data_IF_516259540799
#
_entry.id   IF_516259540799
#
_cell.length_a   1.000
_cell.length_b   1.000
_cell.length_c   1.000
_cell.angle_alpha   90.00
_cell.angle_beta   90.00
_cell.angle_gamma   90.00
#
_symmetry.space_group_name_H-M   'P 1'
#
loop_
_entity.id
_entity.type
_entity.pdbx_description
1 polymer ?
#
# COMPACT_ATOMS: atom_id res chain seq x y z
N UNK A 1 15.91 -28.16 -4.45
CA UNK A 1 16.03 -27.29 -3.45
C UNK A 1 16.01 -27.46 -2.49
N UNK A 2 17.35 -27.92 -1.95
CA UNK A 2 17.27 -28.41 -0.23
C UNK A 2 17.55 -26.72 0.24
N UNK A 3 17.34 -27.40 1.65
CA UNK A 3 17.61 -26.29 2.40
C UNK A 3 19.02 -25.43 2.38
N UNK A 4 19.74 -26.51 2.03
CA UNK A 4 21.12 -25.51 1.37
C UNK A 4 21.39 -25.34 0.46
N UNK A 5 20.84 -25.51 -1.12
CA UNK A 5 20.52 -24.65 -1.80
C UNK A 5 19.44 -23.51 -1.96
N UNK A 6 18.71 -23.13 -0.93
CA UNK A 6 17.96 -22.04 -0.42
C UNK A 6 18.69 -20.78 0.54
N UNK A 7 19.88 -21.41 0.73
CA UNK A 7 21.42 -20.90 1.88
C UNK A 7 22.09 -20.62 0.54
N UNK A 8 22.50 -21.10 -0.39
CA UNK A 8 23.44 -20.39 -1.44
C UNK A 8 22.88 -19.26 -1.92
N UNK A 9 21.43 -19.57 -2.41
CA UNK A 9 20.53 -18.34 -3.41
C UNK A 9 20.62 -17.39 -2.82
N UNK A 10 20.82 -17.58 -1.48
CA UNK A 10 20.29 -16.07 -0.35
C UNK A 10 21.78 -15.69 -0.74
N UNK A 11 22.69 -16.41 -0.27
CA UNK A 11 24.00 -15.57 -0.11
C UNK A 11 24.41 -15.05 -1.35
N UNK A 12 24.02 -15.53 -2.55
CA UNK A 12 24.66 -14.79 -3.69
C UNK A 12 23.59 -13.48 -4.12
N UNK A 13 22.28 -12.93 -2.96
CA UNK A 13 21.84 -12.24 -3.24
C UNK A 13 22.17 -11.12 -2.62
N UNK A 14 22.99 -11.62 -1.36
CA UNK A 14 22.64 -10.37 0.05
C UNK A 14 24.27 -10.59 0.81
N UNK A 15 25.22 -11.53 0.27
CA UNK A 15 26.53 -10.96 1.09
C UNK A 15 26.75 -11.50 2.56
N UNK A 16 26.70 -12.52 3.03
CA UNK A 16 26.59 -13.45 3.97
C UNK A 16 25.00 -13.22 4.69
N UNK A 17 24.52 -14.71 4.78
CA UNK A 17 23.36 -14.73 5.59
C UNK A 17 23.63 -13.75 7.17
N UNK A 18 22.57 -12.92 7.35
CA UNK A 18 22.77 -11.87 7.98
C UNK A 18 23.09 -12.74 9.72
N UNK A 19 23.38 -12.35 10.96
CA UNK A 19 23.56 -13.20 11.72
C UNK A 19 22.49 -13.86 12.68
N UNK A 20 21.36 -12.98 12.43
CA UNK A 20 20.12 -13.53 12.98
C UNK A 20 19.03 -14.37 12.75
N UNK A 21 19.09 -15.44 11.39
CA UNK A 21 18.58 -16.42 11.08
C UNK A 21 18.91 -17.71 11.52
N UNK A 22 20.05 -17.66 11.83
CA UNK A 22 20.83 -18.62 12.79
C UNK A 22 19.98 -19.03 14.58
N UNK A 23 19.88 -18.03 15.10
CA UNK A 23 19.68 -17.94 16.35
C UNK A 23 18.09 -18.21 16.59
N UNK A 24 17.64 -17.83 15.88
CA UNK A 24 15.98 -17.84 16.28
C UNK A 24 15.28 -18.94 17.01
N UNK A 25 15.61 -19.91 17.07
CA UNK A 25 15.16 -21.07 17.72
C UNK A 25 15.48 -21.02 19.09
N UNK A 26 17.12 -20.56 19.51
CA UNK A 26 17.27 -20.35 20.52
C UNK A 26 16.67 -18.99 21.77
N UNK A 27 15.91 -18.16 20.72
CA UNK A 27 15.36 -16.87 21.24
C UNK A 27 14.44 -17.36 21.46
N UNK A 28 13.50 -17.90 20.42
CA UNK A 28 12.25 -18.52 20.71
C UNK A 28 12.14 -19.62 22.05
N UNK A 29 13.12 -20.51 22.28
CA UNK A 29 13.43 -20.83 23.83
C UNK A 29 13.46 -20.14 24.92
N UNK A 30 14.28 -18.81 24.75
CA UNK A 30 14.27 -18.13 25.78
C UNK A 30 12.74 -17.46 26.32
N UNK A 31 12.28 -16.80 25.37
CA UNK A 31 10.85 -16.01 25.45
C UNK A 31 10.30 -17.46 26.23
N UNK A 32 10.22 -18.69 25.50
CA UNK A 32 9.17 -19.36 26.39
C UNK A 32 9.61 -19.57 27.78
N UNK A 33 11.16 -19.57 28.27
CA UNK A 33 11.38 -19.67 29.42
C UNK A 33 10.51 -18.45 30.72
N UNK A 34 10.96 -17.18 29.91
CA UNK A 34 10.32 -16.13 30.49
C UNK A 34 8.87 -15.42 30.25
N UNK A 35 8.69 -16.32 29.49
CA UNK A 35 6.52 -15.82 30.19
C UNK A 35 6.79 -17.29 30.80
N UNK A 36 7.54 -18.65 31.50
CA UNK A 36 7.19 -19.18 32.76
C UNK A 36 7.64 -18.79 33.93
N UNK A 37 8.55 -17.83 33.51
CA UNK A 37 8.41 -16.94 34.85
C UNK A 37 7.68 -15.64 35.56
N UNK A 38 7.35 -15.54 34.61
CA UNK A 38 5.87 -13.99 34.92
C UNK A 38 5.06 -14.25 35.90
N UNK A 39 4.51 -13.82 36.97
CA UNK A 39 3.52 -14.28 37.72
C UNK A 39 2.53 -14.49 37.35
N UNK A 40 1.81 -15.48 38.07
CA UNK A 40 0.59 -16.02 37.47
C UNK A 40 -0.65 -15.40 36.98
N UNK A 41 -0.63 -14.13 37.92
CA UNK A 41 -2.14 -12.80 37.32
C UNK A 41 -1.54 -12.13 36.28
N UNK A 42 -0.21 -11.99 35.65
CA UNK A 42 0.16 -11.72 34.78
C UNK A 42 0.16 -12.58 33.45
N UNK A 43 0.69 -13.49 33.57
CA UNK A 43 0.23 -14.79 32.24
C UNK A 43 -0.96 -15.56 32.26
N UNK A 44 -2.23 -15.63 33.07
CA UNK A 44 -3.33 -16.19 33.05
C UNK A 44 -4.32 -15.88 31.34
N UNK A 45 -4.22 -14.87 31.19
CA UNK A 45 -4.53 -14.52 29.59
C UNK A 45 -3.75 -15.27 28.91
N UNK A 46 -2.40 -15.16 28.49
CA UNK A 46 -1.23 -15.52 27.98
C UNK A 46 -1.93 -17.47 27.96
N UNK A 47 -1.33 -17.77 28.90
CA UNK A 47 -1.88 -19.32 29.46
C UNK A 47 -3.29 -19.93 28.93
N UNK A 48 -4.21 -19.40 28.98
CA UNK A 48 -5.87 -19.41 28.39
C UNK A 48 -5.30 -19.23 26.79
N UNK A 49 -4.94 -18.23 26.08
CA UNK A 49 -4.92 -18.18 24.69
C UNK A 49 -3.69 -19.75 24.48
N UNK A 50 -2.70 -20.24 25.01
CA UNK A 50 -1.90 -20.97 24.73
C UNK A 50 -2.40 -22.31 24.67
N UNK A 51 -3.45 -22.61 25.62
CA UNK A 51 -4.24 -23.72 26.03
C UNK A 51 -5.54 -23.83 24.59
N UNK A 52 -6.14 -22.86 24.17
CA UNK A 52 -6.99 -22.74 23.31
C UNK A 52 -6.20 -22.64 21.64
N UNK A 53 -4.90 -22.18 21.63
CA UNK A 53 -4.34 -22.00 20.84
C UNK A 53 -2.46 -22.45 20.74
N UNK A 54 -2.46 -23.66 20.73
CA UNK A 54 -0.92 -24.16 20.88
C UNK A 54 -0.41 -23.72 20.24
N UNK A 55 -0.58 -24.45 18.86
CA UNK A 55 0.75 -22.98 17.80
C UNK A 55 1.10 -21.68 17.79
N UNK A 56 0.41 -20.71 18.79
CA UNK A 56 1.14 -19.30 18.71
C UNK A 56 2.77 -19.37 19.41
N UNK A 57 2.93 -20.21 19.98
CA UNK A 57 4.02 -20.47 20.53
C UNK A 57 5.21 -20.96 19.40
N UNK A 58 4.75 -22.25 18.89
CA UNK A 58 6.21 -23.21 17.93
C UNK A 58 5.65 -22.18 16.95
N UNK A 59 7.14 -21.89 16.81
CA UNK A 59 7.75 -20.92 16.10
C UNK A 59 6.49 -20.15 14.84
N UNK A 60 5.75 -19.93 16.26
CA UNK A 60 4.44 -18.74 15.43
C UNK A 60 5.63 -17.01 15.07
N UNK A 61 5.33 -16.45 13.33
CA UNK A 61 5.21 -14.79 13.52
C UNK A 61 4.63 -14.24 14.79
N UNK A 62 3.85 -14.80 14.91
CA UNK A 62 3.29 -13.39 16.60
C UNK A 62 4.05 -13.21 17.66
N UNK A 63 4.93 -14.59 18.02
CA UNK A 63 5.60 -14.60 18.85
C UNK A 63 7.12 -13.70 18.57
N UNK A 64 7.42 -14.04 17.53
CA UNK A 64 8.78 -13.87 16.72
C UNK A 64 8.72 -11.60 16.76
N UNK A 65 7.38 -11.41 16.38
CA UNK A 65 7.19 -9.90 16.15
C UNK A 65 7.65 -9.23 17.48
N UNK A 66 7.38 -10.04 19.01
CA UNK A 66 7.49 -9.35 20.38
C UNK A 66 8.96 -9.05 20.26
N UNK A 67 9.63 -10.07 20.02
CA UNK A 67 11.09 -10.48 20.14
C UNK A 67 11.70 -9.38 19.43
N UNK A 68 11.25 -9.05 18.57
CA UNK A 68 12.39 -8.32 17.07
C UNK A 68 11.64 -6.93 17.60
N UNK A 69 10.47 -6.73 18.12
CA UNK A 69 9.95 -4.48 18.68
C UNK A 69 11.24 -3.91 19.05
N UNK A 70 12.07 -4.78 19.61
CA UNK A 70 13.67 -3.98 20.30
C UNK A 70 14.45 -4.20 19.30
N UNK A 71 14.77 -3.05 18.51
CA UNK A 71 15.77 -3.24 17.37
C UNK A 71 17.16 -3.74 17.99
N UNK A 72 17.52 -5.16 17.54
CA UNK A 72 18.59 -5.25 17.95
C UNK A 72 18.85 -6.22 18.83
N UNK A 73 18.11 -6.20 19.91
CA UNK A 73 18.93 -6.84 21.26
C UNK A 73 17.68 -8.00 21.69
N UNK A 74 16.61 -8.12 21.17
CA UNK A 74 15.51 -9.65 21.15
C UNK A 74 16.00 -9.79 22.26
N UNK A 75 15.60 -8.73 23.54
CA UNK A 75 15.17 -9.20 24.91
C UNK A 75 14.18 -9.84 25.19
N UNK A 76 14.33 -11.45 25.92
CA UNK A 76 12.98 -11.85 25.58
C UNK A 76 12.00 -11.83 27.29
N UNK A 77 12.85 -11.23 28.28
CA UNK A 77 12.21 -10.70 29.12
C UNK A 77 11.08 -9.71 28.98
N UNK A 78 11.92 -8.44 28.33
CA UNK A 78 10.96 -7.54 27.82
C UNK A 78 9.55 -8.08 26.84
N UNK A 79 10.06 -9.33 26.24
CA UNK A 79 9.06 -9.67 24.68
C UNK A 79 7.87 -10.33 25.86
N UNK A 80 8.53 -11.50 26.73
CA UNK A 80 7.80 -12.12 27.69
C UNK A 80 6.54 -11.09 27.99
N UNK A 81 6.81 -9.57 28.94
CA UNK A 81 5.82 -8.75 29.75
C UNK A 81 5.24 -8.59 28.74
N UNK A 82 5.75 -7.98 27.60
CA UNK A 82 4.65 -7.31 26.03
C UNK A 82 3.74 -8.31 25.84
N UNK A 83 3.86 -9.56 25.31
CA UNK A 83 3.22 -10.90 25.18
C UNK A 83 1.99 -11.02 26.16
N UNK A 84 2.38 -10.77 27.61
CA UNK A 84 1.64 -11.21 28.77
C UNK A 84 0.41 -10.02 28.78
N UNK A 85 1.07 -8.67 28.36
CA UNK A 85 0.28 -7.62 28.61
C UNK A 85 -0.69 -7.56 27.42
N UNK A 86 -0.54 -7.81 25.98
CA UNK A 86 -1.18 -8.16 25.35
C UNK A 86 -2.08 -8.63 25.39
N UNK A 87 -1.89 -9.86 25.98
CA UNK A 87 -3.07 -11.02 26.21
C UNK A 87 -4.02 -10.41 26.95
N UNK A 88 -3.94 -9.82 27.82
CA UNK A 88 -4.53 -9.76 29.11
C UNK A 88 -5.21 -8.38 28.52
N UNK A 89 -4.66 -7.07 28.05
CA UNK A 89 -5.14 -6.21 27.38
C UNK A 89 -6.92 -6.65 26.42
N UNK A 90 -6.51 -7.82 25.72
CA UNK A 90 -6.92 -8.11 24.71
C UNK A 90 -8.43 -8.91 25.69
N UNK A 91 -8.23 -9.78 26.21
CA UNK A 91 -9.09 -10.26 27.53
C UNK A 91 -9.69 -8.79 27.92
N UNK A 92 -9.52 -8.34 28.68
CA UNK A 92 -10.23 -6.98 28.88
C UNK A 92 -10.72 -6.07 27.77
N UNK A 93 -10.60 -5.87 26.83
CA UNK A 93 -11.23 -5.22 25.67
C UNK A 93 -12.81 -5.95 24.61
N UNK A 94 -12.37 -7.30 24.74
CA UNK A 94 -12.72 -8.49 23.84
C UNK A 94 -14.05 -9.12 24.95
N UNK A 95 -13.30 -10.06 25.82
CA UNK A 95 -14.15 -10.67 26.90
C UNK A 95 -13.26 -12.11 26.65
N UNK A 96 -13.60 -12.97 27.70
CA UNK A 96 -12.97 -13.87 27.81
C UNK A 96 -13.24 -14.83 26.97
N UNK A 97 -14.29 -15.17 25.88
CA UNK A 97 -14.38 -15.82 25.25
C UNK A 97 -14.09 -15.75 23.57
N UNK A 98 -14.27 -14.50 23.12
CA UNK A 98 -13.97 -13.85 21.90
C UNK A 98 -12.23 -13.46 21.67
N UNK A 99 -12.01 -12.78 23.04
CA UNK A 99 -10.24 -12.73 22.97
C UNK A 99 -8.92 -13.42 22.48
N UNK A 100 -9.54 -14.67 22.16
CA UNK A 100 -8.50 -15.61 21.53
C UNK A 100 -9.05 -16.05 20.15
N UNK A 101 -9.95 -15.66 19.52
CA UNK A 101 -10.53 -15.88 17.98
C UNK A 101 -9.78 -15.03 17.02
N UNK A 102 -9.35 -15.81 15.94
CA UNK A 102 -8.24 -15.40 15.08
C UNK A 102 -8.73 -13.82 14.68
N UNK A 103 -9.63 -13.64 14.46
CA UNK A 103 -10.34 -12.17 13.66
C UNK A 103 -9.91 -11.07 14.52
N UNK A 104 -8.97 -11.27 15.66
CA UNK A 104 -8.71 -10.00 16.69
C UNK A 104 -7.07 -10.25 16.68
N UNK A 105 -6.42 -10.86 15.99
CA UNK A 105 -4.58 -11.30 16.16
C UNK A 105 -4.01 -9.88 15.27
N UNK A 106 -3.24 -9.01 16.01
CA UNK A 106 -2.06 -8.00 14.91
C UNK A 106 -1.59 -8.67 13.50
N UNK A 107 -1.46 -7.71 12.51
CA UNK A 107 -1.35 -8.05 11.05
C UNK A 107 0.31 -8.98 10.87
N UNK A 108 1.29 -9.26 11.68
CA UNK A 108 1.99 -10.56 11.11
C UNK A 108 1.82 -11.75 10.89
N UNK A 109 0.81 -12.31 11.60
CA UNK A 109 0.41 -13.66 12.10
C UNK A 109 -0.86 -14.37 10.74
N UNK A 110 -0.89 -13.76 10.03
CA UNK A 110 -2.07 -13.71 8.66
C UNK A 110 -0.38 -13.80 7.10
N UNK A 111 0.47 -13.49 7.32
CA UNK A 111 1.47 -13.78 6.51
C UNK A 111 1.95 -15.23 6.45
N UNK A 112 1.26 -16.43 7.64
CA UNK A 112 1.75 -17.49 7.83
C UNK A 112 1.03 -18.24 7.41
N UNK A 113 -0.46 -17.64 7.89
CA UNK A 113 -2.12 -18.18 7.24
C UNK A 113 -1.52 -18.40 5.68
N UNK A 114 -0.88 -17.64 5.05
CA UNK A 114 -1.02 -17.97 3.63
C UNK A 114 0.22 -19.29 3.49
N UNK A 115 1.21 -19.39 4.07
CA UNK A 115 2.00 -20.87 3.93
C UNK A 115 1.09 -22.02 4.78
N UNK A 116 0.37 -21.88 5.52
CA UNK A 116 -0.56 -22.69 6.10
C UNK A 116 -1.24 -22.98 5.11
N UNK A 117 -2.17 -22.29 4.05
CA UNK A 117 -2.53 -22.19 2.99
C UNK A 117 -2.12 -23.32 1.78
N UNK A 118 -0.76 -23.04 1.48
CA UNK A 118 -0.04 -23.58 0.28
C UNK A 118 0.27 -24.87 1.02
N UNK A 119 0.20 -25.19 2.27
CA UNK A 119 1.15 -26.37 3.10
C UNK A 119 -0.21 -27.09 3.05
N UNK A 120 -1.66 -26.83 3.54
CA UNK A 120 -2.70 -27.33 3.59
C UNK A 120 -3.62 -27.89 2.06
N UNK A 121 -3.39 -27.06 1.06
CA UNK A 121 -3.54 -27.77 -0.20
C UNK A 121 -2.57 -28.70 -0.81
N UNK A 122 -1.26 -28.33 -0.48
CA UNK A 122 -0.14 -29.49 -0.29
C UNK A 122 -0.82 -30.98 0.04
N UNK A 123 -1.60 -30.75 1.03
CA UNK A 123 -1.77 -31.74 2.05
C UNK A 123 -2.77 -32.33 1.20
N UNK A 124 -3.86 -32.14 1.14
CA UNK A 124 -4.94 -32.40 0.19
C UNK A 124 -4.77 -32.87 -0.93
N UNK A 125 -3.19 -32.53 -1.60
CA UNK A 125 -2.95 -33.44 -2.89
C UNK A 125 -2.74 -34.26 -2.93
N UNK A 126 -1.43 -34.53 -1.61
CA UNK A 126 -0.59 -35.42 -1.38
C UNK A 126 -1.10 -36.53 -0.89
N UNK A 127 -0.97 -37.95 -1.56
CA UNK A 127 -1.58 -39.16 -1.22
C UNK A 127 -1.12 -40.02 -0.02
N UNK A 128 -0.11 -39.37 0.63
CA UNK A 128 0.41 -40.44 1.55
C UNK A 128 0.23 -39.51 2.60
N UNK A 129 -0.73 -38.27 2.75
CA UNK A 129 -1.18 -37.58 3.98
C UNK A 129 -2.25 -38.55 4.69
N UNK A 130 -1.76 -38.02 6.06
CA UNK A 130 -2.99 -38.93 6.76
C UNK A 130 -4.19 -38.63 6.59
N UNK A 131 -5.26 -39.32 7.02
CA UNK A 131 -6.78 -38.70 6.92
C UNK A 131 -7.18 -37.68 7.92
N UNK A 132 -6.48 -38.17 8.91
CA UNK A 132 -6.76 -36.67 9.90
C UNK A 132 -6.07 -35.24 9.40
N UNK A 133 -4.99 -34.84 8.87
CA UNK A 133 -4.25 -33.74 8.34
C UNK A 133 -5.40 -33.74 7.09
N UNK A 134 -6.11 -34.05 6.20
CA UNK A 134 -6.90 -33.94 4.97
C UNK A 134 -7.96 -33.39 5.77
N UNK A 135 -8.66 -33.38 6.53
CA UNK A 135 -9.54 -33.39 7.40
C UNK A 135 -9.35 -32.14 7.60
N UNK A 136 -8.20 -31.95 8.90
CA UNK A 136 -8.27 -30.52 9.28
C UNK A 136 -8.03 -29.29 8.57
N UNK A 137 -7.22 -29.50 7.18
CA UNK A 137 -7.25 -28.92 5.84
C UNK A 137 -8.60 -28.49 5.28
N UNK A 138 -9.30 -29.45 5.22
CA UNK A 138 -10.74 -29.36 4.60
C UNK A 138 -12.08 -28.37 5.67
N UNK A 139 -11.15 -28.60 6.92
CA UNK A 139 -12.44 -27.52 8.18
C UNK A 139 -11.46 -26.46 8.40
N UNK A 140 -10.63 -26.11 7.56
CA UNK A 140 -9.61 -24.78 7.51
C UNK A 140 -10.20 -23.69 6.42
N UNK A 141 -10.58 -24.44 5.28
CA UNK A 141 -10.85 -24.07 4.19
C UNK A 141 -12.44 -23.82 4.22
N UNK A 142 -12.95 -24.85 4.69
CA UNK A 142 -14.63 -24.25 4.88
C UNK A 142 -14.90 -23.02 5.56
N UNK A 143 -14.17 -22.65 7.11
CA UNK A 143 -14.49 -21.78 8.12
C UNK A 143 -14.20 -20.56 6.86
N UNK A 144 -12.80 -20.34 6.03
CA UNK A 144 -12.75 -19.56 5.83
C UNK A 144 -13.43 -19.28 4.46
N UNK A 145 -14.84 -20.06 3.42
CA UNK A 145 -15.52 -19.75 2.68
C UNK A 145 -16.54 -19.48 3.64
N UNK A 146 -16.77 -19.57 4.83
CA UNK A 146 -17.89 -19.44 5.48
C UNK A 146 -17.46 -17.67 5.88
N UNK A 147 -16.31 -17.75 5.92
CA UNK A 147 -15.90 -15.72 6.26
C UNK A 147 -16.47 -15.13 5.34
N UNK A 148 -15.71 -15.51 3.91
CA UNK A 148 -16.31 -15.08 2.83
C UNK A 148 -17.68 -14.16 2.47
N UNK A 149 -18.76 -15.52 3.32
CA UNK A 149 -20.06 -15.09 3.43
C UNK A 149 -20.51 -14.11 4.10
N UNK A 150 -19.67 -14.44 5.14
CA UNK A 150 -19.92 -13.02 6.55
C UNK A 150 -19.86 -11.99 5.62
N UNK A 151 -18.28 -11.74 5.04
CA UNK A 151 -18.51 -10.48 4.54
C UNK A 151 -18.80 -9.84 3.30
N UNK A 152 -19.45 -10.87 2.69
CA UNK A 152 -20.06 -10.62 1.64
C UNK A 152 -21.39 -10.37 2.18
N UNK A 153 -22.06 -10.98 3.16
CA UNK A 153 -23.05 -10.88 3.41
C UNK A 153 -23.56 -9.44 4.09
N UNK A 154 -22.39 -8.77 4.76
CA UNK A 154 -22.21 -7.78 5.20
C UNK A 154 -22.52 -6.47 4.57
N UNK A 155 -21.40 -6.60 3.40
CA UNK A 155 -21.67 -6.00 1.73
C UNK A 155 -22.70 -5.95 1.21
N UNK A 156 -23.55 -7.36 1.45
CA UNK A 156 -24.73 -7.34 0.45
C UNK A 156 -25.83 -6.60 1.49
N UNK A 157 -25.97 -6.63 2.78
CA UNK A 157 -27.00 -5.96 3.49
C UNK A 157 -26.81 -4.69 3.39
N UNK A 158 -25.41 -3.90 3.18
CA UNK A 158 -25.61 -2.66 2.82
C UNK A 158 -25.52 -2.35 1.14
N UNK A 159 -25.90 -3.26 0.75
CA UNK A 159 -26.40 -3.09 -0.69
C UNK A 159 -28.16 -3.39 -0.64
N UNK A 160 -28.81 -4.03 0.61
CA UNK A 160 -30.61 -4.09 0.47
C UNK A 160 -30.67 -3.08 1.28
N UNK A 161 -29.72 -2.25 2.08
CA UNK A 161 -30.32 -1.06 2.98
C UNK A 161 -30.41 -0.05 1.91
N UNK A 162 -29.66 0.22 0.86
CA UNK A 162 -29.76 1.37 -0.36
C UNK A 162 -30.66 0.66 -1.41
N UNK A 163 -31.47 -0.47 -1.28
CA UNK A 163 -32.58 -1.22 -2.15
C UNK A 163 -33.64 -1.58 -1.54
N UNK A 164 -33.75 -1.06 -0.64
CA UNK A 164 -34.72 -1.71 0.51
C UNK A 164 -35.87 -0.45 -0.35
N UNK A 165 -36.82 -0.92 -1.27
CA UNK A 165 -37.79 -0.35 -1.85
C UNK A 165 -39.13 0.11 -1.28
N UNK A 166 -39.17 -0.70 -0.11
CA UNK A 166 -40.66 -0.34 0.91
C UNK A 166 -40.53 0.86 1.41
N UNK A 167 -39.73 2.16 1.70
CA UNK A 167 -39.65 2.93 2.81
C UNK A 167 -39.00 4.13 2.03
N UNK A 168 -38.77 4.40 1.16
CA UNK A 168 -38.19 5.11 0.23
C UNK A 168 -38.24 5.85 -0.85
N UNK A 169 -39.83 6.99 -0.67
CA UNK A 169 -40.34 7.59 -1.92
C UNK A 169 -39.15 8.23 -2.69
N UNK A 170 -37.92 8.18 -2.12
CA UNK A 170 -36.96 9.18 -2.87
C UNK A 170 -36.65 8.86 -4.17
N UNK A 171 -36.32 9.60 -4.99
CA UNK A 171 -35.60 8.99 -6.40
C UNK A 171 -33.93 9.08 -5.95
N UNK A 172 -33.57 8.14 -6.68
CA UNK A 172 -31.83 7.73 -6.80
C UNK A 172 -31.61 9.03 -6.83
N UNK A 173 -30.09 9.49 -6.48
CA UNK A 173 -29.64 10.27 -6.91
C UNK A 173 -28.61 10.11 -8.10
N UNK A 174 -27.83 10.58 -8.81
CA UNK A 174 -26.43 9.95 -10.13
C UNK A 174 -25.55 9.18 -9.42
N UNK A 175 -25.27 9.97 -7.70
CA UNK A 175 -24.54 9.10 -7.08
C UNK A 175 -24.93 7.91 -6.14
N UNK A 176 -25.75 7.40 -6.32
CA UNK A 176 -26.61 6.31 -5.65
C UNK A 176 -26.37 5.08 -6.64
N UNK A 177 -26.46 6.07 -8.06
CA UNK A 177 -26.68 5.33 -9.11
C UNK A 177 -24.91 4.34 -9.58
N UNK A 178 -23.85 5.85 -9.40
CA UNK A 178 -22.69 5.40 -9.51
C UNK A 178 -22.09 4.02 -8.23
N UNK A 179 -22.73 4.66 -7.40
CA UNK A 179 -22.37 3.84 -5.85
C UNK A 179 -22.63 2.26 -6.70
N UNK A 180 -23.82 2.16 -6.66
CA UNK A 180 -24.61 0.94 -6.96
C UNK A 180 -23.71 0.53 -8.19
N UNK A 181 -23.02 1.23 -9.10
CA UNK A 181 -22.42 0.09 -10.43
C UNK A 181 -21.29 -0.11 -9.83
N UNK A 182 -20.39 0.77 -9.00
CA UNK A 182 -18.87 0.48 -8.66
C UNK A 182 -19.10 -0.65 -8.09
N UNK A 183 -20.19 -1.08 -6.52
CA UNK A 183 -20.17 -2.31 -6.29
C UNK A 183 -20.92 -3.42 -6.85
N UNK A 184 -21.51 -3.13 -7.91
CA UNK A 184 -21.12 -4.31 -9.28
C UNK A 184 -20.23 -5.01 -9.38
N UNK A 185 -19.58 -3.77 -10.05
CA UNK A 185 -18.36 -4.25 -10.70
C UNK A 185 -17.08 -4.63 -9.26
N UNK A 186 -16.95 -4.27 -7.95
CA UNK A 186 -16.57 -4.92 -7.21
C UNK A 186 -16.75 -6.75 -6.97
N UNK A 187 -18.37 -6.94 -6.79
CA UNK A 187 -18.63 -8.45 -7.00
C UNK A 187 -18.08 -9.09 -8.20
N UNK A 188 -18.33 -8.32 -9.12
CA UNK A 188 -17.86 -9.27 -10.29
C UNK A 188 -16.39 -9.33 -10.95
N UNK A 189 -15.75 -8.44 -10.08
CA UNK A 189 -13.84 -8.62 -10.09
C UNK A 189 -13.38 -9.78 -10.07
N UNK A 190 -12.44 -10.22 -11.00
CA UNK A 190 -11.54 -11.11 -11.02
C UNK A 190 -10.74 -11.13 -9.63
N UNK A 191 -10.46 -12.54 -9.36
CA UNK A 191 -10.26 -12.97 -7.66
C UNK A 191 -8.81 -13.01 -7.95
N UNK A 192 -8.23 -12.40 -8.67
CA UNK A 192 -6.35 -11.90 -8.70
C UNK A 192 -6.50 -9.98 -8.79
N UNK A 193 -7.23 -9.42 -8.85
CA UNK A 193 -7.70 -8.20 -8.44
C UNK A 193 -8.39 -7.73 -7.25
N UNK A 194 -9.24 -8.74 -6.82
CA UNK A 194 -9.53 -8.95 -5.27
C UNK A 194 -8.29 -8.91 -4.05
N UNK A 195 -8.11 -9.96 -4.34
CA UNK A 195 -6.26 -10.28 -3.46
C UNK A 195 -5.41 -8.82 -4.22
N UNK A 196 -5.10 -8.33 -4.72
CA UNK A 196 -4.40 -7.13 -4.80
C UNK A 196 -4.88 -6.13 -3.90
N UNK A 197 -6.44 -5.90 -3.52
CA UNK A 197 -6.83 -5.03 -2.54
C UNK A 197 -6.50 -5.81 -1.34
N UNK A 198 -6.82 -6.53 -0.72
CA UNK A 198 -6.34 -8.18 0.49
C UNK A 198 -4.73 -7.25 0.50
N UNK A 199 -4.07 -7.68 -0.12
CA UNK A 199 -2.75 -7.74 0.18
C UNK A 199 -2.08 -6.17 0.37
N UNK A 200 -3.01 -5.08 -0.04
CA UNK A 200 -2.88 -3.41 -0.20
C UNK A 200 -2.72 -3.41 1.78
N UNK A 201 -3.75 -4.10 1.78
CA UNK A 201 -4.84 -3.97 3.24
C UNK A 201 -4.30 -4.58 4.24
N UNK A 202 -3.58 -5.74 3.99
CA UNK A 202 -2.31 -6.66 5.08
C UNK A 202 -3.83 -7.80 5.43
N UNK A 203 -4.56 -8.46 4.30
CA UNK A 203 -5.26 -9.30 4.36
C UNK A 203 -6.94 -8.70 5.25
N UNK A 204 -7.35 -7.42 5.82
CA UNK A 204 -8.17 -7.25 6.20
C UNK A 204 -9.24 -6.94 5.09
N UNK A 205 -10.07 -7.90 5.15
CA UNK A 205 -11.24 -7.47 4.52
C UNK A 205 -11.87 -6.26 4.46
N UNK A 206 -12.43 -6.35 5.61
CA UNK A 206 -13.45 -4.52 6.53
C UNK A 206 -12.65 -3.56 5.62
N UNK A 207 -11.38 -3.25 5.44
CA UNK A 207 -10.64 -2.42 4.57
C UNK A 207 -10.78 -2.40 3.22
N UNK A 208 -10.12 -3.94 2.67
CA UNK A 208 -9.92 -4.42 1.37
C UNK A 208 -11.67 -3.88 0.15
N UNK A 209 -12.78 -4.06 1.37
CA UNK A 209 -14.05 -4.01 0.56
C UNK A 209 -14.61 -3.05 -0.06
N UNK A 210 -14.00 -1.91 0.77
CA UNK A 210 -14.78 -0.15 0.69
C UNK A 210 -13.38 0.45 -0.39
N UNK A 211 -12.25 -0.11 0.04
CA UNK A 211 -11.50 0.41 -0.89
C UNK A 211 -11.63 0.02 -2.31
N UNK A 212 -12.19 -1.16 -2.54
CA UNK A 212 -12.07 -1.60 -4.13
C UNK A 212 -13.63 -0.95 -4.73
N UNK A 213 -14.52 -0.73 -3.79
CA UNK A 213 -15.88 0.30 -4.00
C UNK A 213 -15.09 1.65 -4.64
N UNK A 214 -14.35 2.12 -3.73
CA UNK A 214 -14.53 3.60 -4.01
C UNK A 214 -13.40 3.41 -5.01
N UNK A 215 -12.43 1.96 -5.46
CA UNK A 215 -11.48 2.13 -7.24
C UNK A 215 -12.79 1.88 -7.68
N UNK A 216 -13.55 1.18 -7.55
CA UNK A 216 -14.47 1.91 -8.97
C UNK A 216 -15.93 2.75 -9.48
N UNK A 217 -16.03 3.23 -8.23
CA UNK A 217 -16.85 4.64 -8.11
C UNK A 217 -15.55 5.68 -8.56
N UNK A 218 -14.18 5.64 -8.51
CA UNK A 218 -13.76 7.12 -8.78
C UNK A 218 -12.91 6.41 -10.32
N UNK A 219 -13.06 5.36 -10.53
CA UNK A 219 -12.29 4.97 -11.89
C UNK A 219 -14.00 5.51 -12.72
N UNK A 220 -15.29 4.93 -12.78
CA UNK A 220 -17.17 5.53 -13.33
C UNK A 220 -16.42 7.01 -13.05
N UNK A 221 -16.09 7.80 -12.13
CA UNK A 221 -16.05 8.84 -12.15
C UNK A 221 -15.76 10.05 -13.16
N UNK A 222 -14.31 9.23 -13.18
CA UNK A 222 -12.61 10.12 -14.11
C UNK A 222 -12.76 9.49 -15.57
N UNK A 223 -13.65 8.44 -15.45
CA UNK A 223 -13.33 7.54 -17.23
C UNK A 223 -14.58 7.59 -17.78
N UNK A 224 -16.15 7.70 -17.15
CA UNK A 224 -17.10 6.84 -17.48
C UNK A 224 -17.38 5.62 -18.06
N UNK A 225 -18.18 5.30 -18.82
CA UNK A 225 -18.43 3.86 -19.00
C UNK A 225 -17.07 3.19 -19.81
N UNK A 226 -16.32 3.85 -20.43
CA UNK A 226 -15.56 3.11 -20.67
C UNK A 226 -14.40 2.34 -20.12
N UNK A 227 -14.22 3.05 -18.68
CA UNK A 227 -13.66 1.98 -17.38
C UNK A 227 -14.22 0.89 -17.19
N UNK A 228 -15.70 0.80 -17.23
CA UNK A 228 -16.81 -0.60 -16.81
C UNK A 228 -16.42 -1.27 -17.87
N UNK A 229 -16.16 -1.41 -19.39
CA UNK A 229 -15.86 -2.34 -20.15
C UNK A 229 -14.51 -2.95 -20.13
N UNK A 230 -13.45 -2.26 -19.93
CA UNK A 230 -12.37 -2.75 -19.86
C UNK A 230 -11.72 -3.10 -18.47
N UNK A 231 -12.20 -2.05 -17.87
CA UNK A 231 -11.36 -2.36 -16.51
C UNK A 231 -9.88 -2.10 -16.42
N UNK A 232 -9.43 -1.53 -17.48
CA UNK A 232 -7.95 -1.01 -17.40
C UNK A 232 -8.22 -0.23 -18.45
N UNK A 233 -6.96 1.16 -18.00
CA UNK A 233 -7.33 2.30 -18.55
C UNK A 233 -5.93 2.25 -19.47
N UNK A 234 -5.94 3.07 -20.26
CA UNK A 234 -4.57 3.08 -21.47
C UNK A 234 -4.69 4.55 -21.77
N UNK A 235 -3.55 5.06 -22.39
CA UNK A 235 -3.09 6.48 -22.61
C UNK A 235 -4.19 6.91 -23.45
N UNK A 236 -5.04 6.64 -23.79
CA UNK A 236 -6.08 7.01 -25.11
C UNK A 236 -7.47 7.17 -24.13
N UNK A 237 -7.46 6.84 -23.31
CA UNK A 237 -8.55 7.28 -22.15
C UNK A 237 -7.88 8.80 -21.66
N UNK A 238 -6.84 8.76 -21.58
CA UNK A 238 -6.45 10.10 -21.23
C UNK A 238 -5.76 11.29 -22.29
N UNK A 239 -6.29 10.99 -23.11
CA UNK A 239 -5.57 11.87 -24.48
C UNK A 239 -6.23 13.37 -23.97
N UNK A 240 -7.40 13.68 -23.47
CA UNK A 240 -7.61 14.97 -22.72
C UNK A 240 -6.65 15.74 -21.78
N UNK A 241 -5.73 14.45 -21.19
CA UNK A 241 -4.91 15.00 -19.88
C UNK A 241 -3.05 15.15 -20.74
N UNK A 242 -3.24 15.05 -22.07
CA UNK A 242 -2.38 15.03 -22.73
C UNK A 242 -0.64 16.14 -22.39
N UNK A 243 -1.39 17.36 -22.14
CA UNK A 243 -1.02 18.52 -21.79
C UNK A 243 -0.27 18.41 -20.40
N UNK A 244 -1.08 17.38 -19.54
CA UNK A 244 -0.32 17.34 -18.34
C UNK A 244 0.87 16.17 -18.10
N UNK A 245 0.46 15.30 -19.01
CA UNK A 245 2.01 14.22 -19.47
C UNK A 245 2.82 14.56 -19.76
N UNK A 246 2.75 15.72 -20.84
CA UNK A 246 3.98 16.32 -21.62
C UNK A 246 4.55 17.63 -20.78
N UNK A 247 3.43 17.64 -19.62
CA UNK A 247 4.91 19.06 -18.73
C UNK A 247 5.33 18.10 -17.53
N UNK A 248 5.20 16.89 -17.79
CA UNK A 248 5.80 15.75 -16.75
C UNK A 248 4.94 16.05 -15.07
N UNK A 249 4.10 16.24 -15.23
CA UNK A 249 3.61 16.43 -13.51
C UNK A 249 3.42 15.37 -13.08
N UNK A 250 3.47 14.07 -13.28
CA UNK A 250 4.15 12.57 -12.85
C UNK A 250 4.92 12.02 -13.66
N UNK A 251 5.86 11.91 -13.03
CA UNK A 251 6.95 10.74 -14.09
C UNK A 251 7.14 9.56 -13.49
N UNK A 252 7.20 8.73 -13.80
CA UNK A 252 7.66 6.94 -13.89
C UNK A 252 9.25 7.11 -13.82
N UNK A 253 9.88 6.58 -12.91
CA UNK A 253 11.61 6.65 -13.01
C UNK A 253 11.44 5.22 -13.72
N UNK A 254 13.23 5.09 -14.12
CA UNK A 254 13.34 3.96 -15.19
C UNK A 254 13.86 2.85 -14.23
N UNK A 255 14.38 2.91 -13.49
CA UNK A 255 14.22 1.81 -12.31
C UNK A 255 13.52 2.18 -11.06
N UNK A 256 13.37 0.61 -10.17
CA UNK A 256 13.26 1.16 -8.75
C UNK A 256 14.13 1.71 -8.38
N UNK A 257 14.14 1.85 -6.64
CA UNK A 257 15.20 1.95 -5.97
C UNK A 257 15.64 0.53 -4.78
N UNK A 258 16.71 0.57 -4.35
CA UNK A 258 16.85 -0.20 -3.47
C UNK A 258 16.17 -1.57 -3.18
N UNK A 259 14.98 -1.18 -3.06
CA UNK A 259 14.14 -1.46 -1.94
C UNK A 259 13.36 -2.60 -2.62
N UNK A 260 13.49 -2.56 -4.18
CA UNK A 260 12.31 -3.11 -5.31
C UNK A 260 11.47 -1.70 -5.85
N UNK A 261 11.19 -0.78 -5.05
CA UNK A 261 9.87 0.15 -4.97
C UNK A 261 9.81 0.79 -5.97
N UNK A 262 8.85 1.16 -6.83
CA UNK A 262 8.75 2.25 -7.80
C UNK A 262 8.62 3.71 -7.82
N UNK A 263 9.75 4.19 -8.27
CA UNK A 263 9.75 5.90 -7.84
C UNK A 263 8.84 6.56 -8.66
N UNK A 264 8.25 7.32 -7.98
CA UNK A 264 6.91 8.28 -9.18
C UNK A 264 7.62 9.72 -8.49
N UNK A 265 7.77 10.74 -9.32
CA UNK A 265 8.55 12.43 -9.31
C UNK A 265 7.26 12.77 -9.86
N UNK A 266 6.59 13.45 -8.55
CA UNK A 266 5.88 14.80 -8.88
C UNK A 266 6.53 15.83 -9.13
N UNK A 267 6.84 16.58 -10.75
CA UNK A 267 7.39 17.03 -11.35
C UNK A 267 6.30 18.79 -11.19
N UNK A 268 7.12 19.81 -11.51
CA UNK A 268 6.87 20.89 -11.64
C UNK A 268 6.20 20.83 -13.37
N UNK A 269 5.30 20.97 -13.62
CA UNK A 269 4.14 21.57 -14.90
C UNK A 269 4.76 22.27 -15.46
N UNK A 270 5.49 22.04 -16.41
CA UNK A 270 6.60 23.06 -17.28
C UNK A 270 5.85 23.21 -18.56
N UNK A 271 5.36 24.01 -19.10
CA UNK A 271 4.85 24.35 -20.65
C UNK A 271 5.93 24.65 -21.26
N UNK A 272 6.92 23.42 -22.55
CA UNK A 272 7.46 24.37 -23.07
C UNK A 272 6.79 25.34 -24.06
N UNK A 273 6.88 26.65 -24.24
CA UNK A 273 6.91 27.54 -24.95
C UNK A 273 8.33 27.84 -25.21
N UNK A 274 8.60 27.78 -26.93
CA UNK A 274 9.41 27.89 -27.98
C UNK A 274 10.67 28.11 -27.37
N UNK A 275 12.19 28.13 -28.21
CA UNK A 275 13.65 27.33 -27.29
C UNK A 275 14.29 28.67 -26.49
N UNK A 276 13.49 29.92 -26.51
CA UNK A 276 13.75 31.19 -25.69
C UNK A 276 13.08 31.47 -24.33
N UNK A 277 12.32 30.50 -23.92
CA UNK A 277 11.67 30.76 -22.48
C UNK A 277 11.79 29.31 -21.73
N UNK A 278 12.53 28.98 -21.58
CA UNK A 278 13.02 27.88 -20.44
C UNK A 278 13.18 28.12 -19.48
N UNK A 279 11.89 27.73 -18.59
CA UNK A 279 11.43 28.07 -16.71
C UNK A 279 10.18 28.75 -17.03
N UNK A 280 8.98 28.96 -17.80
CA UNK A 280 8.36 29.80 -17.56
C UNK A 280 7.02 28.60 -16.74
N UNK A 281 6.93 28.94 -15.55
CA UNK A 281 5.93 27.79 -14.83
C UNK A 281 4.51 28.25 -15.83
N UNK A 282 3.87 26.96 -15.88
CA UNK A 282 2.31 27.09 -16.36
C UNK A 282 1.38 27.92 -15.57
N UNK A 283 1.38 28.90 -16.39
CA UNK A 283 0.21 30.26 -15.34
C UNK A 283 -1.19 29.49 -14.86
N UNK A 284 -1.73 30.47 -13.94
CA UNK A 284 -2.60 29.40 -13.71
C UNK A 284 -3.94 29.82 -14.85
N UNK A 285 -3.35 31.11 -15.90
CA UNK A 285 -4.34 31.81 -16.99
C UNK A 285 -4.54 30.32 -18.15
N UNK A 286 -2.77 29.95 -18.15
CA UNK A 286 -2.99 29.01 -19.30
C UNK A 286 -3.54 27.39 -18.68
N UNK A 287 -3.75 27.07 -17.43
CA UNK A 287 -4.66 26.02 -17.12
C UNK A 287 -5.64 26.31 -17.29
N UNK A 288 -6.30 27.53 -17.07
CA UNK A 288 -7.67 27.86 -17.41
C UNK A 288 -7.61 28.11 -18.61
N UNK A 289 -6.95 28.69 -19.72
CA UNK A 289 -7.25 28.38 -20.99
C UNK A 289 -7.53 27.27 -21.31
N UNK A 290 -6.52 25.90 -20.96
CA UNK A 290 -6.57 24.25 -21.58
C UNK A 290 -7.25 23.61 -20.97
N UNK A 291 -8.30 24.31 -19.77
CA UNK A 291 -9.47 23.76 -19.46
C UNK A 291 -9.12 22.49 -18.43
N UNK A 292 -8.13 22.60 -17.81
CA UNK A 292 -7.07 21.58 -17.10
C UNK A 292 -7.80 21.93 -15.90
N UNK A 293 -8.87 20.88 -14.99
CA UNK A 293 -9.50 20.80 -14.08
C UNK A 293 -8.66 19.05 -13.31
N UNK A 294 -9.20 19.73 -11.99
CA UNK A 294 -8.49 18.43 -10.90
C UNK A 294 -9.13 16.79 -11.22
N UNK A 295 -9.48 16.70 -11.75
CA UNK A 295 -10.13 15.59 -12.40
C UNK A 295 -8.81 14.88 -13.73
N UNK A 296 -8.64 15.63 -14.68
CA UNK A 296 -7.40 15.56 -15.09
C UNK A 296 -6.09 15.32 -14.69
N UNK A 297 -5.83 15.84 -13.24
CA UNK A 297 -4.76 15.32 -12.34
C UNK A 297 -5.08 13.63 -11.70
N UNK A 298 -6.32 13.72 -11.28
CA UNK A 298 -6.89 12.66 -10.74
C UNK A 298 -6.08 11.66 -12.00
N UNK A 299 -6.58 11.76 -13.49
CA UNK A 299 -6.60 10.69 -14.03
C UNK A 299 -4.84 10.63 -15.05
N UNK A 300 -4.32 11.43 -14.53
CA UNK A 300 -2.54 11.13 -14.98
C UNK A 300 -2.45 10.30 -13.53
N UNK A 301 -2.90 10.70 -12.18
CA UNK A 301 -2.08 9.59 -11.12
C UNK A 301 -2.71 8.34 -11.49
N UNK A 302 -3.19 8.00 -11.62
CA UNK A 302 -4.50 6.82 -11.50
C UNK A 302 -3.82 6.22 -12.59
N UNK A 303 -3.60 6.90 -14.05
CA UNK A 303 -2.46 5.92 -15.18
C UNK A 303 -1.24 5.80 -14.50
N UNK A 304 -0.49 6.53 -14.04
CA UNK A 304 0.43 6.59 -13.51
C UNK A 304 1.01 5.28 -12.52
N UNK A 305 -0.16 5.64 -11.62
CA UNK A 305 -0.35 4.35 -10.46
C UNK A 305 -0.30 2.67 -11.03
N UNK A 306 -1.50 2.71 -12.12
CA UNK A 306 -1.48 1.67 -12.93
C UNK A 306 0.03 1.31 -13.82
N UNK A 307 0.65 2.16 -13.95
CA UNK A 307 1.54 1.91 -15.10
C UNK A 307 2.64 1.51 -14.34
N UNK A 308 2.90 1.65 -13.16
CA UNK A 308 4.21 1.58 -11.89
C UNK A 308 3.62 0.07 -11.95
N UNK A 309 2.46 -0.47 -11.42
CA UNK A 309 1.99 -1.86 -10.95
C UNK A 309 1.98 -2.58 -11.88
N UNK A 310 2.17 -2.37 -12.74
CA UNK A 310 2.52 -3.59 -14.18
C UNK A 310 3.64 -4.97 -13.72
N UNK A 311 4.30 -3.86 -13.37
CA UNK A 311 5.92 -4.35 -12.34
C UNK A 311 5.83 -5.43 -11.39
N UNK A 312 6.03 -6.73 -11.12
CA UNK A 312 5.80 -7.44 -10.27
C UNK A 312 6.36 -6.97 -8.94
N UNK A 313 7.59 -6.43 -8.45
CA UNK A 313 7.96 -5.99 -7.49
C UNK A 313 7.77 -4.95 -6.74
N UNK A 314 7.04 -3.94 -8.18
CA UNK A 314 5.91 -2.83 -7.39
C UNK A 314 4.77 -3.31 -6.74
N UNK A 315 4.32 -3.92 -7.00
CA UNK A 315 2.67 -4.94 -6.72
C UNK A 315 3.13 -5.22 -5.05
N UNK A 316 4.35 -5.61 -5.34
CA UNK A 316 4.90 -6.39 -3.85
C UNK A 316 5.69 -5.70 -2.93
N UNK A 317 6.44 -4.49 -3.34
CA UNK A 317 7.08 -3.56 -2.31
C UNK A 317 6.32 -2.52 -2.22
N UNK A 318 5.84 -1.99 -3.17
CA UNK A 318 5.07 -0.39 -3.59
C UNK A 318 5.58 0.51 -4.22
N UNK A 319 5.34 1.79 -4.34
CA UNK A 319 5.70 2.81 -4.60
C UNK A 319 5.92 4.09 -3.66
N UNK A 320 7.03 4.50 -3.87
CA UNK A 320 7.80 5.43 -3.57
C UNK A 320 7.30 7.02 -4.38
N UNK A 321 6.78 8.17 -3.56
CA UNK A 321 6.56 9.49 -3.89
C UNK A 321 8.19 10.34 -3.96
N UNK A 322 8.01 11.18 -4.97
CA UNK A 322 9.00 12.08 -4.60
C UNK A 322 8.76 13.41 -5.46
N UNK A 323 8.37 14.36 -4.37
CA UNK A 323 7.55 15.33 -4.27
C UNK A 323 8.65 16.75 -4.59
N UNK A 324 8.67 16.97 -5.90
CA UNK A 324 9.56 18.49 -5.95
C UNK A 324 8.79 19.49 -5.76
N UNK A 325 9.09 20.40 -4.27
CA UNK A 325 8.27 21.68 -3.53
C UNK A 325 9.29 22.86 -3.63
N UNK A 326 10.46 22.55 -4.15
CA UNK A 326 11.55 23.65 -4.11
C UNK A 326 10.84 25.03 -4.67
N UNK A 327 10.39 25.32 -5.30
CA UNK A 327 9.79 26.44 -6.44
C UNK A 327 8.05 26.38 -6.15
N UNK A 328 8.04 25.75 -5.06
CA UNK A 328 6.62 26.30 -4.46
C UNK A 328 6.40 27.45 -4.39
N UNK A 329 5.50 28.16 -4.53
CA UNK A 329 4.66 29.69 -4.03
C UNK A 329 3.39 29.80 -3.52
N UNK A 330 2.81 30.87 -2.71
CA UNK A 330 1.83 30.49 -2.16
C UNK A 330 0.57 30.64 -3.01
N UNK A 331 0.89 31.23 -4.04
CA UNK A 331 -0.42 31.32 -5.37
C UNK A 331 -0.26 30.15 -6.11
N UNK A 332 0.35 28.75 -6.03
CA UNK A 332 0.58 27.55 -6.79
C UNK A 332 -0.07 27.07 -5.64
N UNK A 333 0.05 26.59 -4.25
CA UNK A 333 -0.43 25.80 -3.03
C UNK A 333 -2.11 26.05 -3.32
N UNK A 334 -2.41 27.18 -3.42
CA UNK A 334 -3.89 27.14 -2.72
C UNK A 334 -4.72 26.70 -4.12
N UNK A 335 -4.20 26.36 -5.44
CA UNK A 335 -4.46 26.13 -6.43
C UNK A 335 -4.06 23.87 -6.69
N UNK A 336 -2.74 23.88 -6.29
CA UNK A 336 -2.50 22.20 -6.17
C UNK A 336 -3.28 21.75 -5.07
N UNK A 337 -3.86 22.41 -4.28
CA UNK A 337 -4.42 21.48 -2.73
C UNK A 337 -5.73 21.17 -3.45
N UNK A 338 -6.43 21.34 -4.58
CA UNK A 338 -7.46 21.12 -5.29
C UNK A 338 -7.10 19.69 -6.03
N UNK A 339 -5.90 19.69 -6.82
CA UNK A 339 -5.31 18.75 -7.66
C UNK A 339 -4.73 17.45 -6.92
N UNK A 340 -4.33 18.22 -5.88
CA UNK A 340 -3.80 17.27 -4.50
C UNK A 340 -4.79 16.15 -4.26
N UNK A 341 -5.77 17.13 -3.73
CA UNK A 341 -7.06 16.19 -3.21
C UNK A 341 -7.04 14.74 -4.09
N UNK A 342 -7.54 15.92 -4.99
CA UNK A 342 -8.08 14.33 -6.34
C UNK A 342 -7.15 13.38 -6.70
N UNK A 343 -6.19 14.09 -6.37
CA UNK A 343 -4.50 12.86 -6.94
C UNK A 343 -4.68 11.95 -5.32
N UNK A 344 -5.24 12.44 -3.78
CA UNK A 344 -5.33 11.39 -2.70
C UNK A 344 -6.09 10.82 -3.23
N UNK A 345 -7.31 11.12 -3.54
CA UNK A 345 -8.69 10.11 -3.30
C UNK A 345 -8.25 8.81 -4.92
N UNK A 346 -7.18 8.97 -5.67
CA UNK A 346 -6.83 7.97 -6.56
C UNK A 346 -5.65 6.87 -5.68
N UNK A 347 -4.91 7.96 -4.93
CA UNK A 347 -4.08 6.83 -4.38
C UNK A 347 -4.52 5.85 -2.86
N UNK A 348 -5.91 6.35 -2.45
CA UNK A 348 -6.37 5.89 -1.84
C UNK A 348 -7.56 4.72 -2.38
N UNK A 349 -7.55 4.83 -3.21
CA UNK A 349 -8.25 3.74 -3.79
C UNK A 349 -7.73 2.62 -4.67
N UNK A 350 -6.49 3.19 -4.98
CA UNK A 350 -5.63 2.00 -6.09
C UNK A 350 -5.26 1.07 -5.45
N UNK A 351 -5.35 -0.63 -5.43
CA UNK A 351 -4.50 -1.01 -4.70
C UNK A 351 -2.76 -1.60 -4.72
N UNK A 352 -2.55 -0.40 -4.29
CA UNK A 352 -1.31 -0.07 -4.33
C UNK A 352 -0.16 0.32 -2.85
N UNK A 353 0.43 0.12 -2.38
CA UNK A 353 1.43 0.35 -0.77
C UNK A 353 1.88 1.97 -1.33
N UNK A 354 1.59 2.98 -0.92
CA UNK A 354 2.57 3.74 -1.00
C UNK A 354 3.25 4.14 0.61
N UNK A 355 4.56 3.18 0.19
CA UNK A 355 5.70 3.38 1.36
C UNK A 355 6.21 4.66 2.11
N UNK A 356 6.89 5.57 1.48
CA UNK A 356 7.16 6.66 1.57
C UNK A 356 6.52 8.17 0.53
N UNK A 357 6.59 9.11 1.22
CA UNK A 357 6.59 10.69 -0.23
C UNK A 357 7.57 11.20 0.75
N UNK A 358 8.37 11.40 -0.12
CA UNK A 358 9.72 12.52 -0.05
C UNK A 358 9.18 13.90 -0.93
N UNK A 359 9.33 14.83 0.28
CA UNK A 359 9.29 16.02 -0.30
C UNK A 359 10.25 16.89 0.09
N UNK A 360 10.88 17.31 -1.54
CA UNK A 360 12.07 18.44 -1.82
C UNK A 360 11.56 19.76 -1.35
N UNK A 361 12.28 20.44 -0.96
CA UNK A 361 12.00 22.03 -0.23
C UNK A 361 12.95 23.02 -0.09
N UNK A 362 12.99 23.89 -0.93
CA UNK A 362 14.01 24.71 -1.11
C UNK A 362 14.00 25.12 0.59
N UNK A 363 15.65 25.35 1.09
CA UNK A 363 16.52 25.72 1.79
C UNK A 363 15.86 26.69 2.97
N UNK A 364 15.94 26.79 3.92
CA UNK A 364 15.17 28.29 4.47
C UNK A 364 13.91 28.90 3.54
N UNK A 365 13.02 27.98 3.18
CA UNK A 365 11.97 29.09 3.20
C UNK A 365 11.11 29.07 3.89
N UNK A 366 10.34 30.19 4.29
CA UNK A 366 10.11 30.48 5.53
C UNK A 366 8.31 29.81 5.50
N UNK A 367 7.48 29.57 4.78
CA UNK A 367 6.49 28.87 4.68
C UNK A 367 6.67 27.59 4.66
N UNK A 368 7.59 27.05 4.07
CA UNK A 368 7.34 25.42 3.93
C UNK A 368 7.01 24.66 4.85
N UNK A 369 6.75 25.25 5.95
CA UNK A 369 5.77 24.20 7.23
C UNK A 369 4.59 24.69 7.46
N UNK A 370 4.26 25.54 7.07
CA UNK A 370 2.79 26.29 7.02
C UNK A 370 2.06 25.27 5.96
N UNK A 371 3.23 25.51 4.59
CA UNK A 371 2.65 24.50 3.48
C UNK A 371 2.45 23.03 3.62
N UNK A 372 3.19 22.49 4.36
CA UNK A 372 3.42 20.86 4.44
C UNK A 372 2.26 20.67 5.68
N UNK A 373 2.22 21.82 6.63
CA UNK A 373 1.09 21.08 7.43
C UNK A 373 -0.72 21.21 6.90
N UNK A 374 -0.40 21.77 5.66
CA UNK A 374 -1.83 22.02 4.67
C UNK A 374 -1.77 20.91 3.80
N UNK A 375 -0.88 20.64 3.37
CA UNK A 375 -0.40 18.91 2.35
C UNK A 375 -1.09 18.26 3.38
N UNK A 376 -0.75 18.17 4.82
CA UNK A 376 -0.56 17.13 5.51
C UNK A 376 -2.32 16.68 5.96
N UNK A 377 -3.16 18.02 5.64
CA UNK A 377 -4.09 17.78 6.28
C UNK A 377 -5.18 16.85 5.37
N UNK A 378 -5.15 16.97 4.40
CA UNK A 378 -5.43 15.83 3.01
C UNK A 378 -5.18 14.69 3.41
N UNK A 379 -3.79 14.28 4.00
CA UNK A 379 -3.83 12.82 4.20
C UNK A 379 -4.35 12.18 5.21
N UNK A 380 -4.16 10.91 4.93
CA UNK A 380 -4.67 9.78 5.82
C UNK A 380 -3.69 10.05 6.95
N UNK A 381 -3.90 9.82 8.54
CA UNK A 381 -2.82 9.19 9.30
C UNK A 381 -1.77 8.43 8.74
N UNK A 382 -2.21 7.51 7.98
CA UNK A 382 -1.27 6.39 7.87
C UNK A 382 -0.24 7.28 6.82
N UNK A 383 -0.65 7.93 5.61
CA UNK A 383 0.04 8.62 4.88
C UNK A 383 1.20 9.96 5.17
N UNK A 384 0.27 10.27 6.81
CA UNK A 384 1.18 11.46 7.48
C UNK A 384 2.34 10.87 7.83
N UNK A 385 2.40 9.53 8.26
CA UNK A 385 3.86 8.90 8.75
C UNK A 385 4.67 8.68 8.01
N UNK A 386 4.40 8.41 6.74
CA UNK A 386 5.21 8.33 5.46
C UNK A 386 5.57 9.42 5.01
N UNK A 387 5.19 10.68 5.48
CA UNK A 387 5.82 11.83 4.72
C UNK A 387 7.45 11.91 5.06
N UNK A 388 8.26 12.24 4.05
CA UNK A 388 9.60 12.48 4.94
C UNK A 388 10.16 13.72 3.80
N UNK A 389 10.61 15.04 5.19
CA UNK A 389 10.34 16.46 4.43
C UNK A 389 12.38 16.83 4.54
N UNK A 390 13.27 16.95 3.29
CA UNK A 390 14.28 17.33 2.69
C UNK A 390 14.39 18.68 2.81
N UNK A 391 14.33 19.61 3.20
CA UNK A 391 15.04 20.92 3.50
C UNK A 391 16.52 21.53 3.80
N UNK A 392 17.29 20.61 3.18
CA UNK A 392 18.50 21.11 3.46
C UNK A 392 19.01 21.27 1.83
N UNK A 393 20.34 21.52 1.03
CA UNK A 393 21.01 21.65 0.16
C UNK A 393 20.85 20.33 -0.68
N UNK A 394 20.71 20.98 -2.12
CA UNK A 394 19.95 20.29 -3.16
C UNK A 394 21.46 18.44 -3.29
N UNK A 395 22.29 18.70 -3.08
CA UNK A 395 23.58 17.68 -2.18
C UNK A 395 23.35 16.91 -1.77
N UNK A 396 23.40 17.59 -0.42
CA UNK A 396 22.89 16.81 0.87
C UNK A 396 21.72 16.00 0.32
N UNK A 397 20.46 16.69 -0.02
CA UNK A 397 19.36 15.60 0.20
C UNK A 397 19.18 14.88 -0.68
N UNK A 398 20.01 14.72 -1.93
CA UNK A 398 20.39 13.76 -2.86
C UNK A 398 21.26 12.24 -2.02
N UNK A 399 22.05 13.01 -1.73
CA UNK A 399 23.33 12.04 -0.80
C UNK A 399 22.15 10.97 0.07
N UNK A 400 21.56 11.82 0.83
CA UNK A 400 20.36 11.07 1.90
C UNK A 400 19.40 10.43 0.88
N UNK A 401 19.16 10.88 -0.19
CA UNK A 401 17.69 9.85 -1.36
C UNK A 401 18.58 8.47 -1.19
N UNK A 402 19.68 8.28 -1.49
CA UNK A 402 20.65 7.30 -1.65
C UNK A 402 21.30 6.48 -0.72
N UNK A 403 21.97 7.15 0.07
CA UNK A 403 22.34 6.31 1.43
C UNK A 403 21.41 5.84 1.93
N UNK A 404 20.33 6.93 2.87
CA UNK A 404 19.07 6.21 4.04
C UNK A 404 18.23 5.26 3.32
N UNK A 405 17.82 5.99 2.17
CA UNK A 405 16.17 5.47 1.15
C UNK A 405 16.60 4.67 0.00
N UNK A 406 17.15 4.44 -0.45
CA UNK A 406 17.91 3.80 -1.34
C UNK A 406 17.50 3.75 -2.69
N UNK A 407 16.90 6.00 -2.87
CA UNK A 407 17.06 6.52 -4.10
C UNK A 407 17.92 6.83 -4.79
N UNK A 408 18.84 6.28 -5.95
CA UNK A 408 19.76 6.58 -6.16
C UNK A 408 19.78 7.96 -7.76
N UNK A 409 20.68 8.65 -7.14
CA UNK A 409 20.74 9.96 -7.79
C UNK A 409 20.95 9.36 -9.73
N UNK A 410 21.06 8.34 -9.99
CA UNK A 410 21.08 8.05 -11.46
C UNK A 410 18.96 7.23 -11.95
N UNK A 411 18.66 7.73 -11.33
CA UNK A 411 16.88 6.62 -11.19
C UNK A 411 16.68 8.16 -10.97
N UNK A 412 16.99 9.46 -10.94
CA UNK A 412 16.41 10.90 -10.57
C UNK A 412 16.64 11.51 -11.58
N UNK A 413 15.60 12.54 -12.33
CA UNK A 413 15.71 13.34 -13.17
C UNK A 413 16.46 14.80 -13.07
N UNK A 414 17.07 15.09 -14.21
CA UNK A 414 18.11 15.86 -13.49
C UNK A 414 17.64 17.41 -13.07
N UNK A 415 16.08 18.01 -13.10
CA UNK A 415 15.65 18.65 -12.35
C UNK A 415 15.53 18.44 -11.21
N UNK A 416 15.25 17.70 -10.59
CA UNK A 416 15.51 16.60 -9.25
C UNK A 416 16.79 16.81 -8.48
N UNK A 417 17.42 17.06 -9.37
CA UNK A 417 18.99 16.49 -8.71
C UNK A 417 19.83 15.11 -9.35
N UNK A 418 19.18 14.48 -10.32
CA UNK A 418 19.65 13.38 -10.60
C UNK A 418 20.53 13.38 -11.89
N UNK A 419 20.35 11.97 -12.74
CA UNK A 419 20.63 12.41 -13.82
C UNK A 419 19.83 11.61 -15.20
N UNK A 420 18.58 11.46 -15.03
CA UNK A 420 17.65 10.74 -16.09
C UNK A 420 17.38 12.01 -16.41
N UNK A 421 17.67 12.15 -17.90
CA UNK A 421 17.30 12.63 -19.26
C UNK A 421 16.07 12.90 -19.11
N UNK A 422 15.42 14.74 -19.40
CA UNK A 422 13.91 14.58 -19.66
C UNK A 422 13.45 14.06 -20.95
N UNK A 423 14.10 13.68 -21.57
CA UNK A 423 13.35 13.21 -22.71
C UNK A 423 13.05 11.87 -22.79
N UNK A 424 13.98 11.35 -21.71
CA UNK A 424 13.64 9.54 -20.85
C UNK A 424 11.87 9.70 -21.21
N UNK A 425 11.55 10.77 -20.45
CA UNK A 425 9.75 10.24 -20.19
C UNK A 425 9.00 10.51 -21.55
N UNK A 426 9.61 11.52 -22.28
CA UNK A 426 9.17 11.85 -23.71
C UNK A 426 8.55 10.40 -24.21
N UNK A 427 10.05 9.61 -24.40
CA UNK A 427 10.03 8.46 -24.93
C UNK A 427 9.49 7.50 -24.77
N UNK A 428 9.42 6.95 -23.06
CA UNK A 428 8.29 6.53 -22.68
C UNK A 428 7.02 6.67 -22.63
N UNK A 429 6.26 7.90 -22.69
CA UNK A 429 5.36 7.97 -23.18
C UNK A 429 4.98 7.45 -24.68
N UNK A 430 5.57 7.65 -25.62
CA UNK A 430 5.78 7.39 -26.76
C UNK A 430 5.61 5.04 -27.45
N UNK A 431 6.66 4.86 -26.60
CA UNK A 431 6.66 3.58 -26.24
C UNK A 431 5.72 2.88 -25.35
N UNK A 432 4.83 3.44 -25.08
CA UNK A 432 3.59 3.54 -23.96
C UNK A 432 2.35 3.51 -25.18
N UNK A 433 2.07 4.65 -25.93
CA UNK A 433 0.89 4.55 -26.92
C UNK A 433 1.65 3.69 -28.10
N UNK A 434 2.57 3.44 -28.70
CA UNK A 434 2.92 2.57 -29.13
C UNK A 434 2.86 1.48 -29.24
N UNK A 435 2.73 0.51 -28.17
CA UNK A 435 2.37 -0.26 -27.35
C UNK A 435 0.30 -0.70 -27.02
N UNK A 436 -0.11 0.25 -27.16
CA UNK A 436 -1.24 0.39 -26.96
C UNK A 436 -2.18 0.61 -28.13
N UNK A 437 -1.77 0.75 -29.25
CA UNK A 437 -2.25 1.22 -30.67
C UNK A 437 -1.97 -0.41 -31.09
#
# INVERSE_FOLDING_TARGET
MTDSERAEAYEDIYGRPPPHVARSKERLLALEREVKRLPESEREALTRALRKHPLLFTNCPHTKMFLEQNEGEFDAVAAAQRLAKYWKSRRTFFGDETCYTPGTFPVPVLGDYQRYYARNFAILNDTDADEMARDDARRAISIINDRKVEALDTYLRRIRELFDPEDSDDELTDEDHLEIEALAMALESPYELKLQFLHVENMMEQNAAPRMVRYFETGLRLFGRSFQNRRVVTLEDTEDCSVLFNAGMVRIMPSEDEFGRSVLVLGKVIAEEGEETRNHQVTEERFLQLGINEDHSAKVIWYMLHAAMERKTCRQNGIVFLADMREFNRQYFAKFSAHFQAGQDVVDCVPVKIRATHCLLRHNHPLWRVLLQALCSYFTVTLKRRVVVHARAQEDNIEKLGTTYGIKSDNLPVDAGGTVDADYFVRWLEDRGAAGA
#
